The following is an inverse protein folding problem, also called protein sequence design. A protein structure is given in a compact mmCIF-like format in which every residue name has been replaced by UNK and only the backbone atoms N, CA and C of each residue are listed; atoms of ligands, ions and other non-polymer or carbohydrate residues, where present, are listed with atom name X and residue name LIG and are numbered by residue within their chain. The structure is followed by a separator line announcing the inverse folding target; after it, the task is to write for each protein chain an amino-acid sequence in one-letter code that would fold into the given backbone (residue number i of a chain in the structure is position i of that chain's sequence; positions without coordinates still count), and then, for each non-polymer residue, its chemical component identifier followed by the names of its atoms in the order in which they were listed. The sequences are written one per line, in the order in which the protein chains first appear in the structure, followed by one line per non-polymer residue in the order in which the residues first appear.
data_IF_810950968283
#
_entry.id   IF_810950968283
#
_cell.length_a   1.000
_cell.length_b   1.000
_cell.length_c   1.000
_cell.angle_alpha   90.00
_cell.angle_beta   90.00
_cell.angle_gamma   90.00
#
_symmetry.space_group_name_H-M   'P 1'
#
loop_
_entity.id
_entity.type
_entity.pdbx_description
1 polymer ?
#
# COMPACT_ATOMS: atom_id res chain seq x y z
N UNK A 1 6.73 8.05 -9.10
CA UNK A 1 7.30 7.32 -10.00
C UNK A 1 6.15 6.71 -10.70
N UNK A 2 4.76 6.06 -9.57
CA UNK A 2 3.69 5.50 -10.25
C UNK A 2 2.82 6.06 -10.98
N UNK A 3 2.64 7.33 -11.48
CA UNK A 3 1.57 8.20 -12.67
C UNK A 3 1.60 7.76 -13.97
N UNK A 4 3.26 7.85 -14.05
CA UNK A 4 3.97 7.93 -15.24
C UNK A 4 3.94 6.42 -15.78
N UNK A 5 4.50 5.34 -15.23
CA UNK A 5 4.68 4.15 -14.95
C UNK A 5 2.86 3.36 -15.43
N UNK A 6 1.95 3.84 -14.66
CA UNK A 6 1.00 3.47 -14.81
C UNK A 6 0.11 3.79 -16.43
N UNK A 7 0.43 5.32 -16.73
CA UNK A 7 0.01 5.81 -17.80
C UNK A 7 0.48 4.98 -18.82
N UNK A 8 1.92 4.69 -19.22
CA UNK A 8 2.97 3.72 -20.07
C UNK A 8 2.11 2.53 -20.28
N UNK A 9 2.04 1.78 -19.49
CA UNK A 9 1.57 0.59 -19.00
C UNK A 9 -0.17 0.37 -19.37
N UNK A 10 -1.14 1.43 -19.59
CA UNK A 10 -2.23 1.59 -20.11
C UNK A 10 -2.10 1.74 -21.78
N UNK A 11 -1.36 2.84 -22.19
CA UNK A 11 -0.66 3.16 -23.37
C UNK A 11 -0.29 1.80 -24.04
N UNK A 12 0.61 0.82 -23.45
CA UNK A 12 1.23 -0.29 -24.16
C UNK A 12 0.14 -1.30 -24.38
N UNK A 13 -0.96 -1.27 -23.16
CA UNK A 13 -2.22 -1.99 -23.72
C UNK A 13 -3.03 -1.59 -24.76
N UNK A 14 -2.76 -0.30 -25.81
CA UNK A 14 -3.73 0.33 -26.43
C UNK A 14 -4.71 1.10 -25.97
N UNK A 15 -4.67 1.78 -24.61
CA UNK A 15 -5.78 2.39 -24.22
C UNK A 15 -4.98 4.03 -24.50
N UNK A 16 -4.44 4.90 -25.29
CA UNK A 16 -4.03 6.04 -25.25
C UNK A 16 -4.76 7.27 -24.95
N UNK A 17 -4.48 8.16 -24.80
CA UNK A 17 -4.75 9.75 -24.69
C UNK A 17 -5.64 9.85 -23.90
N UNK A 18 -7.56 10.09 -25.10
CA UNK A 18 -8.69 10.03 -23.70
C UNK A 18 -8.91 8.97 -23.29
N UNK A 19 -8.33 7.78 -24.32
CA UNK A 19 -8.85 6.32 -23.64
C UNK A 19 -8.09 5.93 -22.62
N UNK A 20 -6.80 6.89 -22.04
CA UNK A 20 -6.40 5.79 -20.63
C UNK A 20 -6.99 6.20 -19.54
N UNK A 21 -7.33 5.21 -18.59
CA UNK A 21 -8.30 5.27 -17.72
C UNK A 21 -7.69 6.18 -16.53
N UNK A 22 -6.26 6.32 -16.95
CA UNK A 22 -5.06 7.65 -15.57
C UNK A 22 -6.01 8.80 -16.11
N UNK A 23 -5.74 9.29 -17.53
CA UNK A 23 -6.70 10.96 -17.50
C UNK A 23 -7.99 11.00 -17.09
N UNK A 24 -9.36 9.69 -17.00
CA UNK A 24 -9.83 10.02 -16.31
C UNK A 24 -10.02 10.15 -15.09
N UNK A 25 -8.83 9.41 -14.39
CA UNK A 25 -8.63 9.23 -12.75
C UNK A 25 -8.16 10.64 -12.18
N UNK A 26 -7.44 11.51 -13.05
CA UNK A 26 -7.01 12.67 -13.33
C UNK A 26 -7.74 13.85 -13.09
N UNK A 27 -9.27 13.76 -14.34
CA UNK A 27 -9.78 14.07 -15.04
C UNK A 27 -10.93 14.37 -13.35
N UNK A 28 -11.26 13.20 -12.70
CA UNK A 28 -11.84 13.32 -11.61
C UNK A 28 -11.87 13.49 -10.24
N UNK A 29 -10.44 13.66 -9.88
CA UNK A 29 -9.88 14.39 -9.16
C UNK A 29 -9.29 15.63 -8.57
N UNK A 30 -8.94 16.02 -10.37
CA UNK A 30 -9.14 17.26 -10.11
C UNK A 30 -10.34 18.26 -10.39
N UNK A 31 -11.66 17.68 -10.93
CA UNK A 31 -12.58 17.97 -10.54
C UNK A 31 -13.07 17.65 -8.98
N UNK A 32 -12.98 16.58 -8.42
CA UNK A 32 -13.44 16.94 -7.40
C UNK A 32 -12.78 17.80 -6.39
N UNK A 33 -11.44 18.01 -6.42
CA UNK A 33 -10.52 19.04 -6.02
C UNK A 33 -11.27 20.51 -5.97
N UNK A 34 -11.27 20.73 -7.33
CA UNK A 34 -12.04 21.86 -7.52
C UNK A 34 -13.39 22.45 -7.27
N UNK A 35 -14.05 21.10 -7.41
CA UNK A 35 -15.58 21.43 -7.02
C UNK A 35 -15.60 21.68 -5.03
N UNK A 36 -14.94 21.10 -4.04
CA UNK A 36 -14.44 21.01 -2.56
C UNK A 36 -14.20 22.96 -2.92
N UNK A 37 -12.82 23.14 -3.19
CA UNK A 37 -12.69 24.90 -3.48
C UNK A 37 -13.77 25.58 -4.10
N UNK A 38 -14.56 25.32 -5.10
CA UNK A 38 -15.65 26.36 -5.04
C UNK A 38 -16.76 26.48 -4.46
N UNK A 39 -17.43 24.92 -3.89
CA UNK A 39 -18.30 25.18 -2.93
C UNK A 39 -18.10 25.16 -1.13
N UNK A 40 -16.97 24.67 -0.94
CA UNK A 40 -17.02 24.78 0.58
C UNK A 40 -15.45 25.71 1.02
N UNK A 41 -14.61 25.69 -0.04
CA UNK A 41 -13.83 27.22 0.33
C UNK A 41 -12.41 26.68 0.08
N UNK A 42 -11.36 27.30 0.44
CA UNK A 42 -9.86 27.41 0.64
C UNK A 42 -9.73 26.11 1.41
N UNK A 43 -10.08 26.70 2.76
CA UNK A 43 -9.66 25.76 4.06
C UNK A 43 -9.91 24.57 3.58
N UNK A 44 -11.52 24.00 3.33
CA UNK A 44 -11.80 22.77 3.45
C UNK A 44 -11.09 22.05 2.30
N UNK A 45 -10.56 22.44 0.97
CA UNK A 45 -9.73 22.30 -0.05
C UNK A 45 -8.34 21.60 0.91
N UNK A 46 -7.51 22.62 1.20
CA UNK A 46 -6.27 22.43 2.10
C UNK A 46 -6.27 21.26 3.16
N UNK A 47 -7.78 21.19 4.03
CA UNK A 47 -7.98 20.15 4.69
C UNK A 47 -7.91 18.71 4.36
N UNK A 48 -9.05 18.82 3.17
CA UNK A 48 -9.04 17.66 2.62
C UNK A 48 -7.61 17.01 1.91
N UNK A 49 -6.99 18.25 1.21
CA UNK A 49 -5.64 17.52 0.08
C UNK A 49 -4.18 17.07 1.76
N UNK A 50 -4.37 17.61 2.55
CA UNK A 50 -3.84 17.28 3.98
C UNK A 50 -3.85 15.42 4.40
N UNK A 51 -5.52 15.72 4.59
CA UNK A 51 -5.91 14.52 4.77
C UNK A 51 -5.28 13.54 3.75
N UNK A 52 -6.23 13.86 2.23
CA UNK A 52 -5.36 12.86 1.29
C UNK A 52 -3.59 12.51 1.55
N UNK A 53 -2.80 13.67 1.33
CA UNK A 53 -1.46 13.42 1.65
C UNK A 53 -1.16 12.06 3.21
N UNK A 54 -1.82 12.63 4.31
CA UNK A 54 -1.46 11.32 5.58
C UNK A 54 -1.87 9.84 4.72
N UNK A 55 -3.26 9.99 4.18
CA UNK A 55 -3.38 8.64 3.57
C UNK A 55 -2.30 8.26 2.73
N UNK A 56 -1.75 8.65 2.06
CA UNK A 56 -0.62 8.17 0.80
C UNK A 56 0.76 7.83 1.69
N UNK A 57 0.58 8.64 2.75
CA UNK A 57 2.11 8.26 3.37
C UNK A 57 1.97 6.85 4.86
N UNK A 58 0.45 7.19 5.01
CA UNK A 58 0.21 5.75 5.88
C UNK A 58 -0.18 4.21 4.61
N UNK A 59 -0.23 4.55 3.45
CA UNK A 59 -0.33 3.81 2.67
C UNK A 59 1.06 3.17 2.20
N UNK A 60 2.07 4.09 1.78
CA UNK A 60 3.53 3.98 1.66
C UNK A 60 3.95 3.51 3.03
N UNK A 61 3.84 3.93 3.86
CA UNK A 61 4.46 3.31 4.85
C UNK A 61 4.03 1.63 5.10
N UNK A 62 2.59 1.37 5.12
CA UNK A 62 2.24 -0.16 5.45
C UNK A 62 2.76 -0.87 4.02
N UNK A 63 3.01 -0.31 2.75
CA UNK A 63 3.18 -1.48 1.59
C UNK A 63 5.01 -1.40 1.87
N UNK A 64 5.30 -0.12 2.74
CA UNK A 64 7.56 -0.51 2.86
C UNK A 64 7.31 -1.82 3.61
N UNK A 65 6.67 -1.54 5.04
CA UNK A 65 6.85 -2.29 5.93
C UNK A 65 6.68 -3.69 5.16
N UNK A 66 5.39 -4.15 4.36
CA UNK A 66 4.56 -5.10 3.93
C UNK A 66 6.01 -5.94 2.96
N UNK A 67 6.69 -5.04 2.07
CA UNK A 67 7.94 -5.73 1.31
C UNK A 67 9.22 -5.32 1.76
N UNK A 68 9.47 -5.16 2.98
CA UNK A 68 10.60 -4.26 3.19
C UNK A 68 11.76 -5.45 2.74
N UNK A 69 12.91 -5.27 1.98
CA UNK A 69 13.85 -6.26 1.73
C UNK A 69 13.61 -7.66 0.88
N UNK A 70 12.50 -7.87 0.92
CA UNK A 70 11.51 -8.71 -0.02
C UNK A 70 11.69 -8.46 -1.54
N UNK A 71 12.10 -9.36 -2.72
CA UNK A 71 12.37 -9.35 -3.80
C UNK A 71 11.54 -10.17 -4.45
N UNK A 72 10.97 -9.48 -5.53
CA UNK A 72 9.90 -10.78 -6.75
C UNK A 72 10.57 -10.38 -7.91
N UNK A 73 11.78 -11.13 -8.62
CA UNK A 73 11.87 -11.40 -10.23
C UNK A 73 10.50 -10.72 -11.08
N UNK A 74 11.38 -9.84 -11.92
CA UNK A 74 10.25 -9.69 -13.11
C UNK A 74 10.11 -10.66 -13.80
N UNK A 75 8.43 -11.50 -13.47
CA UNK A 75 7.99 -12.43 -14.19
C UNK A 75 8.28 -13.91 -13.42
N UNK A 76 8.84 -13.63 -11.95
CA UNK A 76 8.72 -14.38 -11.01
C UNK A 76 7.53 -14.58 -10.74
N UNK A 77 6.62 -15.51 -10.39
CA UNK A 77 5.53 -15.68 -9.51
C UNK A 77 5.69 -15.23 -8.26
N UNK A 78 4.58 -14.61 -7.70
CA UNK A 78 4.55 -13.76 -6.36
C UNK A 78 4.15 -14.96 -5.67
N UNK A 79 4.91 -15.54 -4.45
CA UNK A 79 4.87 -16.20 -3.28
C UNK A 79 4.52 -15.74 -1.87
N UNK A 80 4.23 -16.80 -1.17
CA UNK A 80 4.25 -16.29 0.32
C UNK A 80 5.34 -15.46 1.18
N UNK A 81 6.46 -15.79 0.64
CA UNK A 81 7.71 -15.70 1.29
C UNK A 81 8.16 -13.77 0.37
N UNK A 82 7.32 -13.23 -0.37
CA UNK A 82 7.48 -11.87 -1.10
C UNK A 82 6.91 -10.77 -0.39
N UNK A 83 6.62 -11.12 0.92
CA UNK A 83 5.58 -10.50 1.85
C UNK A 83 6.15 -10.78 2.97
N UNK A 84 6.22 -9.53 4.44
CA UNK A 84 5.75 -9.82 5.54
C UNK A 84 4.26 -10.13 5.90
N UNK A 85 3.94 -11.00 6.81
CA UNK A 85 2.77 -11.20 7.64
C UNK A 85 2.76 -10.92 9.39
N UNK A 86 1.75 -10.69 9.81
CA UNK A 86 1.78 -10.40 11.28
C UNK A 86 0.52 -10.71 11.80
N UNK A 87 0.36 -11.43 12.88
CA UNK A 87 -1.00 -11.79 13.72
C UNK A 87 -1.26 -11.42 14.71
N UNK A 88 -0.81 -9.78 14.89
CA UNK A 88 -1.38 -8.87 16.17
C UNK A 88 -2.24 -8.78 15.69
N UNK A 89 -3.51 -9.08 16.72
CA UNK A 89 -4.84 -9.30 16.79
C UNK A 89 -4.99 -7.36 16.81
N UNK A 90 -4.68 -6.61 17.18
CA UNK A 90 -4.92 -4.86 17.44
C UNK A 90 -4.90 -4.47 15.68
N UNK A 91 -3.49 -4.77 15.24
CA UNK A 91 -3.32 -4.49 13.47
C UNK A 91 -4.17 -5.10 13.21
N UNK A 92 -4.74 -6.38 12.76
CA UNK A 92 -5.56 -7.56 12.36
C UNK A 92 -7.21 -6.65 12.12
N UNK A 93 -7.56 -6.25 13.53
CA UNK A 93 -9.02 -5.81 13.50
C UNK A 93 -8.65 -4.80 12.86
N UNK A 94 -7.80 -3.35 13.11
CA UNK A 94 -7.82 -2.30 12.90
C UNK A 94 -7.86 -1.95 11.27
N UNK A 95 -6.66 -3.10 10.90
CA UNK A 95 -6.75 -3.06 9.58
C UNK A 95 -7.29 -3.74 8.41
N UNK A 96 -8.86 -4.48 8.83
CA UNK A 96 -9.33 -5.64 8.36
C UNK A 96 -8.61 -6.71 7.70
N UNK A 97 -7.97 -7.22 8.36
CA UNK A 97 -7.14 -8.91 7.76
C UNK A 97 -5.87 -7.72 7.07
N UNK A 98 -5.70 -6.88 6.55
CA UNK A 98 -4.63 -6.25 5.44
C UNK A 98 -2.96 -7.23 6.44
N UNK A 99 -2.91 -7.61 7.65
CA UNK A 99 -1.84 -7.97 8.19
C UNK A 99 -1.57 -10.04 7.42
N UNK A 100 -2.91 -10.25 6.85
CA UNK A 100 -2.66 -11.43 6.36
C UNK A 100 -1.79 -11.61 4.95
N UNK A 101 -1.39 -10.04 4.72
CA UNK A 101 -0.49 -10.35 3.21
C UNK A 101 -0.39 -11.29 2.38
N UNK A 102 0.37 -11.94 2.58
CA UNK A 102 0.96 -13.29 2.10
C UNK A 102 -0.32 -13.56 1.72
N UNK A 103 -1.78 -14.04 2.32
CA UNK A 103 -3.04 -14.81 1.60
C UNK A 103 -3.63 -14.06 0.96
N UNK A 104 -3.45 -12.31 1.41
CA UNK A 104 -4.31 -11.75 -0.31
C UNK A 104 -3.47 -11.59 -1.74
N UNK A 105 -2.26 -12.01 -1.15
CA UNK A 105 -1.17 -12.53 -3.05
C UNK A 105 -1.43 -13.73 -3.24
N UNK A 106 -1.79 -14.70 -2.41
CA UNK A 106 -1.88 -15.97 -3.06
C UNK A 106 -3.61 -15.60 -3.47
N UNK A 107 -4.32 -15.87 -3.01
CA UNK A 107 -5.94 -15.69 -3.64
C UNK A 107 -6.52 -14.58 -3.48
N UNK A 108 -6.53 -13.34 -3.54
CA UNK A 108 -6.65 -11.67 -3.26
C UNK A 108 -8.57 -11.99 -3.92
N UNK A 109 -9.11 -12.95 -3.88
CA UNK A 109 -10.67 -12.76 -4.43
C UNK A 109 -11.05 -13.63 -3.27
N UNK A 110 -10.52 -13.88 -2.48
CA UNK A 110 -11.03 -14.28 -1.12
C UNK A 110 -11.72 -13.52 -0.07
N UNK A 111 -12.78 -13.78 0.77
CA UNK A 111 -13.09 -12.85 1.71
C UNK A 111 -12.08 -12.69 2.86
N UNK A 112 -12.51 -11.25 3.37
CA UNK A 112 -11.73 -11.41 4.77
C UNK A 112 -12.12 -11.99 5.74
N UNK A 113 -13.24 -13.04 6.11
CA UNK A 113 -13.18 -14.16 7.11
C UNK A 113 -12.67 -15.32 6.86
N UNK A 114 -12.29 -15.45 4.99
CA UNK A 114 -12.03 -16.32 5.11
C UNK A 114 -10.18 -16.69 4.50
N UNK A 115 -9.51 -15.35 5.18
CA UNK A 115 -7.92 -15.41 5.01
C UNK A 115 -7.02 -16.02 5.90
N UNK A 116 -6.35 -16.76 5.83
CA UNK A 116 -5.14 -17.90 6.55
C UNK A 116 -4.10 -17.14 6.38
N UNK A 117 -3.62 -17.66 7.61
CA UNK A 117 -2.06 -17.21 7.98
C UNK A 117 -1.55 -18.06 7.22
N UNK A 118 0.03 -18.03 6.98
CA UNK A 118 0.99 -18.94 5.90
C UNK A 118 2.24 -18.94 6.90
N UNK A 119 2.14 -19.73 7.81
CA UNK A 119 3.81 -19.81 8.83
C UNK A 119 4.81 -19.94 8.39
N UNK A 120 4.75 -20.32 7.05
CA UNK A 120 6.11 -20.22 6.48
C UNK A 120 6.79 -18.82 5.85
N UNK A 121 5.40 -17.65 5.05
CA UNK A 121 6.15 -16.47 4.80
C UNK A 121 6.89 -15.65 6.08
N UNK A 122 7.40 -15.10 5.81
CA UNK A 122 8.36 -14.06 6.69
C UNK A 122 7.30 -13.12 7.94
N UNK A 123 7.82 -13.62 9.12
CA UNK A 123 7.21 -12.68 10.24
C UNK A 123 7.48 -11.15 10.81
N UNK A 124 6.55 -10.51 10.78
CA UNK A 124 6.78 -9.30 11.11
C UNK A 124 7.12 -9.37 13.19
N UNK A 125 7.90 -8.74 13.46
CA UNK A 125 8.54 -8.86 14.94
C UNK A 125 7.62 -8.51 16.02
N UNK A 126 6.40 -7.31 15.37
CA UNK A 126 5.68 -6.82 16.08
C UNK A 126 4.44 -6.77 15.05
N UNK A 127 3.27 -6.05 15.75
CA UNK A 127 2.38 -5.39 14.72
C UNK A 127 2.41 -3.99 14.11
N UNK A 128 1.28 -3.60 13.19
CA UNK A 128 2.13 -2.18 12.45
C UNK A 128 2.22 -1.20 12.98
N UNK A 129 1.42 -1.01 14.66
CA UNK A 129 1.35 -0.34 15.27
C UNK A 129 3.11 0.05 16.30
N UNK A 130 3.56 -1.10 16.16
CA UNK A 130 4.59 -1.16 16.65
C UNK A 130 5.93 -0.58 15.92
N UNK A 131 5.43 -1.32 14.80
CA UNK A 131 6.81 -0.89 13.69
C UNK A 131 6.92 0.62 13.19
N UNK A 132 6.05 1.48 13.61
CA UNK A 132 5.17 2.38 12.80
C UNK A 132 6.55 3.27 13.36
N UNK A 133 6.70 3.90 14.62
CA UNK A 133 8.34 4.77 14.78
C UNK A 133 9.72 3.89 14.52
N UNK A 134 10.16 2.73 15.12
CA UNK A 134 11.16 2.18 14.45
C UNK A 134 10.98 2.48 12.94
N UNK A 135 9.90 2.39 12.00
CA UNK A 135 10.03 2.45 10.69
C UNK A 135 10.23 3.75 10.15
N UNK A 136 9.81 4.94 10.66
CA UNK A 136 10.38 5.94 10.63
C UNK A 136 11.72 6.56 10.53
N UNK A 137 12.72 5.93 11.27
CA UNK A 137 13.81 6.13 12.03
C UNK A 137 14.85 5.16 11.14
N UNK A 138 15.70 4.96 9.83
CA UNK A 138 16.32 4.18 9.37
C UNK A 138 17.01 3.55 9.86
N UNK A 139 18.09 3.74 11.24
CA UNK A 139 19.24 2.78 11.33
C UNK A 139 18.61 2.11 12.63
N UNK A 140 17.22 2.26 13.07
CA UNK A 140 16.94 1.78 13.63
C UNK A 140 15.99 0.72 13.04
N UNK A 141 15.42 1.07 11.95
CA UNK A 141 14.35 0.35 11.37
C UNK A 141 15.50 -1.03 10.83
N UNK A 142 16.66 -0.82 9.94
CA UNK A 142 17.56 -1.31 9.58
C UNK A 142 18.01 -2.72 10.97
N UNK A 143 18.51 -1.70 11.80
CA UNK A 143 18.95 -2.56 13.28
C UNK A 143 17.59 -4.10 13.62
N UNK A 144 16.56 -3.48 13.17
CA UNK A 144 15.20 -4.08 13.61
C UNK A 144 14.99 -5.10 12.60
N UNK A 145 15.44 -5.18 11.14
CA UNK A 145 14.62 -6.00 10.43
C UNK A 145 15.44 -6.67 9.33
N UNK A 146 16.66 -6.09 9.51
CA UNK A 146 18.05 -6.48 8.20
C UNK A 146 18.26 -8.00 8.22
N UNK A 147 18.12 -8.59 9.84
CA UNK A 147 18.78 -9.71 10.29
C UNK A 147 17.68 -10.68 10.47
N UNK A 148 16.75 -10.29 9.84
CA UNK A 148 14.99 -11.34 9.93
C UNK A 148 14.91 -11.19 8.12
N UNK A 149 15.55 -10.91 7.62
CA UNK A 149 15.58 -10.81 5.91
C UNK A 149 15.93 -12.28 5.82
N UNK A 150 14.76 -12.93 4.94
CA UNK A 150 14.82 -14.31 4.52
C UNK A 150 16.34 -14.80 3.56
#
# INVERSE_FOLDING_TARGET
RQLPSAWRTHSQRGRRGLRNPVFHGLLLQTALVAGIWYWLGHWVMLAFLMQAGIAIILLEYVNYIQHYGLRCEVGERQTTMHSWESLSLWSRWTLMELPLHPAHHQKSSDPIWALRSYPESPQMPVGYYGLFWPCTIPPLWRRLMDHRIP
#
